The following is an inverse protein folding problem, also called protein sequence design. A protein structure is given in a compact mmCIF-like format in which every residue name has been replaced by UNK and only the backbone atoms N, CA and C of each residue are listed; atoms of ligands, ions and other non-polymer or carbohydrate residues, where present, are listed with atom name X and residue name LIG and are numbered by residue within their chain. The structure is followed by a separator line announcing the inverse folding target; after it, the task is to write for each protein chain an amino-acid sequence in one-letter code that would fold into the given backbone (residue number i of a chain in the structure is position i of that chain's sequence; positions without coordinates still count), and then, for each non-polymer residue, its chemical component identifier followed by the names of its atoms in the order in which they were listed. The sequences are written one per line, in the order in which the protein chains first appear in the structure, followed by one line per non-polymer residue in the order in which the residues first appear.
data_IF_628995328446
#
_entry.id   IF_628995328446
#
_cell.length_a   1.000
_cell.length_b   1.000
_cell.length_c   1.000
_cell.angle_alpha   90.00
_cell.angle_beta   90.00
_cell.angle_gamma   90.00
#
_symmetry.space_group_name_H-M   'P 1'
#
loop_
_entity.id
_entity.type
_entity.pdbx_description
1 polymer ?
#
# COMPACT_ATOMS: atom_id res chain seq x y z
N UNK A 1 -6.94 -9.61 23.22
CA UNK A 1 -6.72 -8.97 22.56
C UNK A 1 -6.12 -7.78 23.22
N UNK A 2 -5.08 -7.70 23.53
CA UNK A 2 -3.82 -6.19 23.91
C UNK A 2 -4.27 -4.90 23.36
N UNK A 3 -4.34 -3.87 24.25
CA UNK A 3 -4.31 -2.59 23.36
C UNK A 3 -2.67 -2.64 22.20
N UNK A 4 -3.10 -2.31 20.98
CA UNK A 4 -2.26 -2.74 20.09
C UNK A 4 -1.43 -0.92 19.97
N UNK A 5 0.00 -1.81 20.06
CA UNK A 5 1.02 -0.55 20.20
C UNK A 5 0.85 0.66 18.98
N UNK A 6 1.25 1.81 19.14
CA UNK A 6 0.61 2.78 18.01
C UNK A 6 1.58 3.31 17.90
N UNK A 7 2.36 2.66 16.54
CA UNK A 7 3.87 3.25 16.38
C UNK A 7 3.59 5.44 16.15
N UNK A 8 4.70 5.89 16.77
CA UNK A 8 4.63 7.58 16.36
C UNK A 8 5.04 7.67 14.98
N UNK A 9 4.17 8.30 14.32
CA UNK A 9 4.28 8.36 13.09
C UNK A 9 4.02 10.24 12.69
N UNK A 10 5.14 10.37 11.49
CA UNK A 10 5.07 11.74 12.00
C UNK A 10 3.96 12.30 10.78
N UNK A 11 3.70 13.36 10.96
CA UNK A 11 1.96 14.04 10.32
C UNK A 11 2.63 14.21 8.85
N UNK A 12 1.86 14.20 7.93
CA UNK A 12 1.66 14.45 6.32
C UNK A 12 2.84 13.70 5.62
N UNK A 13 3.03 12.76 6.39
CA UNK A 13 4.27 11.61 5.33
C UNK A 13 3.27 10.27 5.50
N UNK A 14 2.75 10.16 3.86
CA UNK A 14 1.59 9.48 3.05
C UNK A 14 2.65 8.42 2.26
N UNK A 15 4.45 8.60 1.98
CA UNK A 15 5.34 8.32 1.47
C UNK A 15 5.76 6.92 2.53
N UNK A 16 5.37 6.89 3.66
CA UNK A 16 5.56 6.03 4.67
C UNK A 16 4.33 4.64 4.52
N UNK A 17 3.61 5.22 4.23
CA UNK A 17 2.20 4.60 4.55
C UNK A 17 2.21 3.39 3.28
N UNK A 18 2.63 1.84 4.29
CA UNK A 18 2.54 1.29 2.82
C UNK A 18 1.71 0.26 2.09
N UNK A 19 -0.11 0.86 2.81
CA UNK A 19 -1.27 0.50 2.34
C UNK A 19 -1.18 1.18 0.89
N UNK A 20 -0.89 2.34 0.80
CA UNK A 20 -0.84 3.01 -0.05
C UNK A 20 0.01 2.70 -1.92
N UNK A 21 0.89 1.49 -1.35
CA UNK A 21 1.42 0.90 -2.52
C UNK A 21 0.62 -0.29 -2.98
N UNK A 22 0.30 -0.81 -1.41
CA UNK A 22 -1.13 -2.12 -1.92
C UNK A 22 -2.35 -1.55 -2.88
N UNK A 23 -2.80 -0.37 -2.65
CA UNK A 23 -3.64 0.37 -3.10
C UNK A 23 -3.20 0.73 -4.46
N UNK A 24 -2.27 0.45 -4.72
CA UNK A 24 -2.09 0.97 -6.10
C UNK A 24 -1.50 -0.48 -6.80
N UNK A 25 -1.16 -1.34 -6.43
CA UNK A 25 -0.87 -2.54 -7.08
C UNK A 25 -2.38 -3.32 -7.28
N UNK A 26 -3.50 -2.82 -6.35
CA UNK A 26 -5.07 -3.14 -6.68
C UNK A 26 -5.27 -3.10 -7.59
N UNK A 27 -5.09 -1.28 -7.72
CA UNK A 27 -5.92 -0.39 -8.60
C UNK A 27 -4.84 -1.25 -10.38
N UNK A 28 -3.30 -1.60 -10.38
CA UNK A 28 -3.49 -1.80 -11.58
C UNK A 28 -3.89 -3.06 -12.18
N UNK A 29 -3.84 -4.29 -11.28
CA UNK A 29 -4.23 -5.77 -11.08
C UNK A 29 -6.14 -5.68 -11.82
N UNK A 30 -6.93 -4.79 -10.99
CA UNK A 30 -8.16 -4.54 -11.46
C UNK A 30 -8.77 -4.07 -12.67
N UNK A 31 -8.03 -3.47 -12.85
CA UNK A 31 -7.76 -2.15 -14.32
C UNK A 31 -7.10 -2.63 -15.77
N UNK A 32 -6.33 -3.92 -15.31
CA UNK A 32 -5.57 -4.37 -16.25
C UNK A 32 -6.41 -4.94 -17.57
N UNK A 33 -5.84 -4.73 -18.81
CA UNK A 33 -6.04 -4.85 -19.58
C UNK A 33 -6.91 -3.42 -20.01
N UNK A 34 -7.40 -3.05 -19.79
CA UNK A 34 -8.80 -1.92 -19.59
C UNK A 34 -9.63 -2.26 -19.48
N UNK A 35 -10.39 -3.49 -18.67
CA UNK A 35 -11.49 -3.88 -18.08
C UNK A 35 -12.21 -3.10 -16.99
N UNK A 36 -13.12 -2.67 -17.44
CA UNK A 36 -14.26 -1.71 -16.95
C UNK A 36 -15.10 -2.42 -16.12
N UNK A 37 -16.17 -2.10 -15.54
CA UNK A 37 -16.68 -2.55 -14.38
C UNK A 37 -18.29 -1.65 -14.65
N UNK A 38 -19.67 -2.41 -14.36
CA UNK A 38 -20.86 -1.88 -14.73
C UNK A 38 -21.61 -1.75 -13.74
N UNK A 39 -21.25 -2.20 -12.48
CA UNK A 39 -21.69 -2.23 -11.16
C UNK A 39 -20.75 -2.27 -10.15
N UNK A 40 -21.18 -1.87 -8.84
CA UNK A 40 -20.28 -1.73 -8.02
C UNK A 40 -19.97 -3.16 -7.40
N UNK A 41 -20.98 -3.96 -7.69
CA UNK A 41 -21.04 -5.43 -6.94
C UNK A 41 -19.50 -6.26 -7.50
N UNK A 42 -19.62 -5.77 -9.02
CA UNK A 42 -18.58 -6.58 -9.76
C UNK A 42 -17.22 -5.88 -9.23
N UNK A 43 -17.49 -4.48 -9.44
CA UNK A 43 -15.92 -4.19 -9.06
C UNK A 43 -15.35 -4.50 -7.81
N UNK A 44 -16.72 -4.39 -6.45
CA UNK A 44 -15.87 -5.09 -5.53
C UNK A 44 -15.51 -6.71 -4.90
N UNK A 45 -16.24 -7.30 -6.14
CA UNK A 45 -16.07 -9.00 -6.15
C UNK A 45 -14.60 -9.43 -6.92
N UNK A 46 -14.46 -7.69 -7.86
CA UNK A 46 -12.65 -8.03 -8.46
C UNK A 46 -11.60 -7.41 -7.45
N UNK A 47 -12.04 -6.46 -6.37
CA UNK A 47 -11.25 -6.17 -5.50
C UNK A 47 -11.01 -6.96 -4.51
N UNK A 48 -11.64 -7.94 -3.77
CA UNK A 48 -11.53 -9.11 -3.32
C UNK A 48 -10.70 -9.75 -3.87
N UNK A 49 -11.22 -10.32 -4.77
CA UNK A 49 -10.50 -11.41 -5.35
C UNK A 49 -8.84 -10.99 -5.65
N UNK A 50 -8.50 -9.63 -6.24
CA UNK A 50 -7.31 -8.88 -6.33
C UNK A 50 -6.63 -9.21 -4.84
N UNK A 51 -7.21 -8.87 -3.97
CA UNK A 51 -6.47 -8.59 -2.90
C UNK A 51 -6.60 -9.98 -1.92
N UNK A 52 -6.58 -10.92 -2.53
CA UNK A 52 -7.23 -12.64 -2.23
C UNK A 52 -5.24 -13.12 -2.61
N UNK A 53 -5.34 -12.78 -3.93
CA UNK A 53 -4.31 -12.96 -4.47
C UNK A 53 -3.39 -12.20 -4.33
N UNK A 54 -3.07 -11.59 -3.57
CA UNK A 54 -1.83 -10.48 -3.43
C UNK A 54 -0.70 -11.64 -3.12
N UNK A 55 0.47 -11.82 -4.06
CA UNK A 55 1.51 -13.08 -3.46
C UNK A 55 2.27 -11.91 -2.27
N UNK A 56 2.24 -13.44 -0.96
CA UNK A 56 2.80 -13.25 0.30
C UNK A 56 4.33 -12.23 0.01
N UNK A 57 5.04 -12.68 -0.75
CA UNK A 57 6.74 -11.94 -0.98
C UNK A 57 6.62 -10.72 -1.03
N UNK A 58 4.93 -10.52 -2.21
CA UNK A 58 5.30 -8.56 -2.49
C UNK A 58 4.56 -7.86 -0.75
N UNK A 59 3.86 -8.71 -0.19
CA UNK A 59 3.81 -7.95 1.25
C UNK A 59 5.11 -8.19 2.09
N UNK A 60 5.67 -8.78 1.95
CA UNK A 60 6.79 -8.77 3.12
C UNK A 60 7.65 -7.90 2.57
N UNK A 61 8.00 -8.07 1.23
CA UNK A 61 8.89 -6.39 0.68
C UNK A 61 8.35 -5.46 0.70
N UNK A 62 6.92 -5.25 0.65
CA UNK A 62 6.30 -4.44 1.37
C UNK A 62 6.42 -3.47 2.47
N UNK A 63 6.59 -4.59 4.03
CA UNK A 63 6.64 -4.33 5.30
C UNK A 63 8.03 -4.06 5.32
N UNK A 64 9.16 -4.68 4.83
CA UNK A 64 10.52 -4.66 4.74
C UNK A 64 10.95 -3.38 4.28
N UNK A 65 10.35 -2.80 3.31
CA UNK A 65 10.52 -1.40 2.74
C UNK A 65 10.61 -0.46 3.49
N UNK A 66 9.63 -0.33 4.67
CA UNK A 66 9.52 0.56 5.70
C UNK A 66 10.79 1.08 6.20
N UNK A 67 12.07 0.51 6.94
CA UNK A 67 12.99 0.72 7.51
C UNK A 67 13.47 1.42 6.48
N UNK A 68 13.81 1.40 5.27
CA UNK A 68 14.37 2.05 4.10
C UNK A 68 14.14 3.33 3.50
N UNK A 69 12.21 3.58 3.62
CA UNK A 69 11.74 4.55 3.61
C UNK A 69 12.13 6.25 4.51
N UNK A 70 11.89 5.00 6.13
CA UNK A 70 12.52 5.95 7.30
C UNK A 70 13.51 6.59 7.13
N UNK A 71 14.16 5.80 6.49
CA UNK A 71 16.12 6.29 6.48
C UNK A 71 16.48 7.23 5.31
N UNK A 72 15.51 7.16 4.20
CA UNK A 72 15.18 8.08 3.16
C UNK A 72 14.61 9.15 3.54
N UNK A 73 13.66 9.04 4.61
CA UNK A 73 12.92 10.41 4.91
C UNK A 73 14.09 10.90 5.88
N UNK A 74 14.37 10.62 7.05
CA UNK A 74 15.53 11.25 7.75
C UNK A 74 16.78 11.30 6.94
N UNK A 75 17.00 11.18 5.79
CA UNK A 75 18.16 11.98 4.99
C UNK A 75 17.96 13.19 4.30
N UNK A 76 16.72 12.91 3.90
CA UNK A 76 15.78 14.16 3.31
C UNK A 76 15.39 15.61 4.60
N UNK A 77 16.05 15.40 5.29
CA UNK A 77 15.38 16.27 6.23
C UNK A 77 13.47 16.62 6.29
N UNK A 78 12.56 15.66 6.02
CA UNK A 78 11.18 16.04 5.88
C UNK A 78 10.75 15.78 4.57
N UNK A 79 11.67 16.41 3.01
CA UNK A 79 11.51 16.10 2.13
C UNK A 79 11.04 14.88 1.47
N UNK A 80 9.70 15.22 0.19
CA UNK A 80 9.59 14.11 -0.12
C UNK A 80 10.59 12.44 -0.49
N UNK A 81 9.95 11.71 -0.06
CA UNK A 81 10.43 10.29 -0.93
C UNK A 81 9.63 9.53 -1.99
N UNK A 82 9.68 9.19 -3.32
CA UNK A 82 9.53 8.68 -4.10
C UNK A 82 9.47 7.56 -3.87
N UNK A 83 8.00 6.77 -4.48
CA UNK A 83 7.56 5.41 -3.84
C UNK A 83 8.70 4.17 -4.25
#
# INVERSE_FOLDING_TARGET
FGPAKVLPWPACSPDLNVIENLWSYLKQDIYSGGRQYNTLDELWAAIECSARSVPRNFLEKLCNSIDSRIEKLLTKRGGHVDA
#
